data_IF_726965052372
#
_entry.id   IF_726965052372
#
_cell.length_a   1.000
_cell.length_b   1.000
_cell.length_c   1.000
_cell.angle_alpha   90.00
_cell.angle_beta   90.00
_cell.angle_gamma   90.00
#
_symmetry.space_group_name_H-M   'P 1'
#
loop_
_entity.id
_entity.type
_entity.pdbx_description
1 polymer ?
#
# COMPACT_ATOMS: atom_id res chain seq x y z
N UNK A 1 10.61 12.84 -25.75
CA UNK A 1 11.20 13.42 -27.54
C UNK A 1 12.26 14.44 -27.15
N UNK A 2 11.53 16.06 -26.44
CA UNK A 2 12.76 16.76 -26.04
C UNK A 2 14.05 16.49 -25.59
N UNK A 3 13.83 15.30 -24.97
CA UNK A 3 15.28 14.93 -24.25
C UNK A 3 16.00 13.90 -25.13
N UNK A 4 15.50 13.58 -25.90
CA UNK A 4 16.14 12.34 -27.16
C UNK A 4 16.72 13.60 -27.88
N UNK A 5 15.98 14.67 -28.48
CA UNK A 5 16.75 15.51 -29.41
C UNK A 5 17.96 16.07 -28.82
N UNK A 6 17.64 16.90 -27.77
CA UNK A 6 18.76 17.34 -27.13
C UNK A 6 20.12 16.67 -27.17
N UNK A 7 19.98 15.43 -26.65
CA UNK A 7 20.86 14.38 -26.23
C UNK A 7 21.40 13.77 -27.92
N UNK A 8 20.81 14.36 -29.35
CA UNK A 8 21.13 13.87 -30.18
C UNK A 8 21.81 14.93 -30.99
N UNK A 9 21.32 16.45 -30.32
CA UNK A 9 22.47 17.31 -31.11
C UNK A 9 23.66 17.55 -29.86
N UNK A 10 23.83 16.63 -28.81
CA UNK A 10 25.00 16.41 -28.15
C UNK A 10 25.88 15.83 -28.41
N UNK A 11 25.49 14.78 -29.95
CA UNK A 11 26.26 13.46 -30.21
C UNK A 11 26.24 12.77 -29.37
N UNK A 12 25.08 12.36 -28.24
CA UNK A 12 24.50 11.11 -27.70
C UNK A 12 23.84 10.46 -28.94
N UNK A 13 24.16 8.51 -29.19
CA UNK A 13 23.38 7.78 -29.67
C UNK A 13 22.84 7.33 -28.71
N UNK A 14 21.75 7.50 -28.37
CA UNK A 14 21.05 6.69 -27.63
C UNK A 14 20.81 5.47 -28.51
N UNK A 15 21.40 4.38 -28.11
CA UNK A 15 21.27 3.00 -28.81
C UNK A 15 20.19 2.51 -27.65
N UNK A 16 18.95 2.93 -28.05
CA UNK A 16 17.64 2.11 -27.78
C UNK A 16 17.59 0.74 -28.09
N UNK A 17 18.49 -0.17 -27.01
CA UNK A 17 18.26 -1.47 -26.90
C UNK A 17 16.90 -1.82 -27.49
N UNK A 18 16.15 -2.01 -27.85
CA UNK A 18 14.53 -2.82 -27.95
C UNK A 18 15.34 -4.21 -28.18
N UNK A 19 14.99 -4.70 -26.69
CA UNK A 19 15.04 -5.47 -25.99
C UNK A 19 13.33 -5.89 -25.91
N UNK A 20 13.47 -7.04 -27.09
CA UNK A 20 12.54 -7.46 -27.89
C UNK A 20 12.05 -8.81 -26.70
N UNK A 21 11.42 -8.52 -25.82
CA UNK A 21 10.67 -9.70 -24.82
C UNK A 21 9.77 -10.57 -25.93
N UNK A 22 10.07 -11.91 -26.14
CA UNK A 22 8.83 -12.81 -26.16
C UNK A 22 7.91 -13.53 -25.19
N UNK A 23 8.03 -13.40 -24.25
CA UNK A 23 7.14 -13.66 -23.13
C UNK A 23 7.19 -12.10 -22.20
N UNK A 24 6.02 -11.95 -21.84
CA UNK A 24 5.61 -10.66 -20.99
C UNK A 24 4.30 -11.17 -19.84
N UNK A 25 4.43 -10.51 -18.50
CA UNK A 25 3.43 -10.17 -17.77
C UNK A 25 2.69 -8.71 -17.65
N UNK A 26 1.58 -8.64 -17.54
CA UNK A 26 0.73 -7.46 -17.26
C UNK A 26 0.50 -7.37 -15.67
N UNK A 27 1.20 -6.19 -15.42
CA UNK A 27 1.00 -6.15 -13.50
C UNK A 27 -0.65 -4.68 -13.67
N UNK A 28 -1.99 -4.72 -13.39
CA UNK A 28 -2.96 -4.55 -13.30
C UNK A 28 -2.52 -3.31 -12.09
N UNK A 29 -2.48 -2.36 -11.62
CA UNK A 29 -2.95 -1.06 -10.51
C UNK A 29 -3.87 -0.75 -10.49
N UNK A 30 -5.11 -1.35 -9.48
CA UNK A 30 -6.41 -0.17 -9.12
C UNK A 30 -6.23 0.42 -7.77
N UNK A 31 -6.60 1.33 -8.06
CA UNK A 31 -7.28 2.29 -6.59
C UNK A 31 -6.09 3.72 -6.29
N UNK A 32 -5.81 3.50 -4.94
CA UNK A 32 -5.00 4.31 -4.53
C UNK A 32 -3.56 3.65 -4.23
N UNK A 33 -3.21 2.69 -5.22
CA UNK A 33 -1.81 2.13 -5.21
C UNK A 33 -1.12 3.21 -6.32
N UNK A 34 -0.32 3.94 -5.51
CA UNK A 34 0.50 4.98 -6.50
C UNK A 34 2.27 3.94 -6.55
N UNK A 35 2.80 4.50 -7.58
CA UNK A 35 4.19 3.63 -8.37
C UNK A 35 4.65 4.37 -9.01
N UNK A 36 4.42 5.81 -9.24
CA UNK A 36 5.50 6.44 -9.96
C UNK A 36 6.44 7.39 -9.53
N UNK A 37 6.50 7.38 -8.30
CA UNK A 37 7.74 8.35 -7.74
C UNK A 37 8.31 7.38 -6.46
N UNK A 38 9.31 8.05 -5.93
CA UNK A 38 9.78 6.80 -4.62
C UNK A 38 9.17 6.76 -3.36
N UNK A 39 8.82 7.34 -2.86
CA UNK A 39 7.56 8.07 -1.84
C UNK A 39 6.27 7.10 -1.95
N UNK A 40 6.61 6.32 -2.90
CA UNK A 40 4.63 5.57 -3.24
C UNK A 40 5.11 3.95 -3.01
N UNK A 41 4.26 3.35 -2.17
CA UNK A 41 4.35 2.32 -1.51
C UNK A 41 4.83 1.44 -2.85
N UNK A 42 4.06 1.63 -4.32
CA UNK A 42 4.31 0.75 -5.33
C UNK A 42 5.58 0.87 -5.44
N UNK A 43 6.13 1.41 -5.67
CA UNK A 43 7.04 2.27 -6.41
C UNK A 43 8.36 0.95 -6.17
N UNK A 44 8.81 0.37 -4.99
CA UNK A 44 9.99 -0.85 -4.96
C UNK A 44 9.27 -2.05 -5.63
N UNK A 45 8.34 -1.94 -5.00
CA UNK A 45 7.35 -3.58 -5.73
C UNK A 45 7.47 -3.51 -7.45
N UNK A 46 7.09 -2.32 -8.56
CA UNK A 46 7.37 -2.11 -9.27
C UNK A 46 8.51 -2.56 -9.98
N UNK A 47 9.58 -1.89 -8.86
CA UNK A 47 11.08 -1.99 -9.66
C UNK A 47 11.55 -3.35 -9.09
N UNK A 48 10.99 -4.02 -8.48
CA UNK A 48 11.82 -5.33 -7.70
C UNK A 48 10.93 -6.58 -8.96
N UNK A 49 9.45 -6.38 -9.53
CA UNK A 49 8.91 -7.10 -10.07
C UNK A 49 9.95 -7.13 -11.68
N UNK A 50 9.90 -5.77 -12.43
CA UNK A 50 10.91 -5.51 -13.45
C UNK A 50 12.07 -5.92 -13.49
N UNK A 51 12.92 -5.99 -12.48
CA UNK A 51 13.97 -6.55 -12.03
C UNK A 51 14.38 -8.08 -12.14
N UNK A 52 13.31 -8.82 -11.49
CA UNK A 52 13.20 -9.88 -11.36
C UNK A 52 12.68 -10.78 -12.58
N UNK A 53 11.65 -10.12 -13.51
CA UNK A 53 11.21 -10.38 -15.06
C UNK A 53 12.37 -9.98 -15.81
N UNK A 54 13.60 -8.84 -15.96
CA UNK A 54 14.36 -9.08 -16.59
C UNK A 54 15.72 -9.93 -16.59
N UNK A 55 15.68 -10.29 -14.78
CA UNK A 55 16.77 -11.60 -15.10
C UNK A 55 16.06 -12.71 -16.01
N UNK A 56 15.08 -13.01 -16.46
CA UNK A 56 14.18 -14.31 -17.11
C UNK A 56 13.88 -13.67 -18.21
N UNK A 57 14.69 -12.81 -18.91
CA UNK A 57 14.35 -12.25 -20.51
C UNK A 57 12.63 -12.04 -20.16
N UNK A 58 11.71 -11.68 -19.43
CA UNK A 58 10.32 -11.68 -19.21
C UNK A 58 9.74 -9.89 -19.12
N UNK A 59 9.07 -9.50 -20.22
CA UNK A 59 9.02 -8.21 -20.24
C UNK A 59 7.70 -7.84 -19.01
N UNK A 60 7.35 -6.77 -18.76
CA UNK A 60 6.56 -6.24 -17.72
C UNK A 60 5.89 -4.79 -18.23
N UNK A 61 4.66 -5.14 -18.80
CA UNK A 61 3.62 -3.95 -19.02
C UNK A 61 2.44 -3.56 -18.02
N UNK A 62 2.46 -2.46 -17.55
CA UNK A 62 2.12 -1.78 -16.05
C UNK A 62 0.39 -1.25 -16.98
N UNK A 63 -0.33 -1.54 -16.12
CA UNK A 63 -1.96 -1.04 -16.89
C UNK A 63 -2.38 -0.37 -15.65
N UNK A 64 -2.52 0.75 -15.40
CA UNK A 64 -3.97 1.49 -13.98
C UNK A 64 -5.20 0.99 -15.04
N UNK A 65 -5.82 0.58 -13.80
CA UNK A 65 -7.29 0.26 -14.23
C UNK A 65 -8.28 1.31 -13.43
N UNK A 66 -9.13 1.89 -14.39
CA UNK A 66 -10.21 2.52 -13.40
C UNK A 66 -11.53 1.64 -13.11
N UNK A 67 -12.03 2.46 -12.91
CA UNK A 67 -13.76 1.56 -12.03
C UNK A 67 -14.68 1.44 -13.58
N UNK A 68 -14.75 2.70 -14.14
CA UNK A 68 -14.86 2.27 -15.88
C UNK A 68 -14.77 1.47 -16.78
N UNK A 69 -13.02 0.64 -16.71
CA UNK A 69 -12.52 0.06 -17.29
C UNK A 69 -12.87 -1.79 -16.77
N UNK A 70 -12.92 -1.45 -15.07
CA UNK A 70 -13.11 -2.93 -14.59
C UNK A 70 -14.91 -3.00 -14.98
N UNK A 71 -15.68 -2.06 -15.37
CA UNK A 71 -17.51 -2.49 -15.79
C UNK A 71 -17.22 -2.88 -17.19
N UNK A 72 -16.02 -2.56 -18.01
CA UNK A 72 -15.99 -2.50 -19.34
C UNK A 72 -15.57 -3.89 -20.00
N UNK A 73 -15.02 -4.68 -19.04
CA UNK A 73 -14.00 -5.63 -19.45
C UNK A 73 -13.02 -5.59 -20.57
N UNK A 74 -12.41 -4.64 -20.66
CA UNK A 74 -11.31 -4.30 -21.80
C UNK A 74 -9.91 -4.31 -21.27
N UNK A 75 -9.99 -4.72 -20.07
CA UNK A 75 -8.66 -5.80 -19.49
C UNK A 75 -8.69 -6.88 -20.55
N UNK A 76 -9.66 -7.96 -20.58
CA UNK A 76 -9.51 -9.21 -21.26
C UNK A 76 -8.70 -9.58 -22.18
N UNK A 77 -9.13 -7.94 -23.32
CA UNK A 77 -8.38 -7.65 -24.45
C UNK A 77 -6.45 -7.70 -24.56
N UNK A 78 -6.67 -7.20 -23.29
CA UNK A 78 -5.10 -6.90 -22.29
C UNK A 78 -4.32 -8.49 -22.88
N UNK A 79 -5.43 -8.80 -21.59
CA UNK A 79 -4.25 -10.37 -21.62
C UNK A 79 -4.71 -11.55 -22.73
N UNK A 80 -6.02 -11.19 -23.50
CA UNK A 80 -5.85 -12.48 -24.06
C UNK A 80 -5.36 -11.95 -25.84
N UNK A 81 -4.73 -10.87 -26.06
CA UNK A 81 -4.24 -10.25 -27.32
C UNK A 81 -2.59 -10.44 -27.73
N UNK A 82 -1.86 -10.66 -26.62
CA UNK A 82 -0.50 -11.19 -26.69
C UNK A 82 -0.01 -12.28 -26.03
N UNK A 83 1.15 -12.15 -25.99
CA UNK A 83 2.30 -13.22 -25.74
C UNK A 83 2.24 -13.15 -23.80
N UNK A 84 0.92 -13.07 -23.15
CA UNK A 84 1.38 -12.54 -22.01
C UNK A 84 0.91 -14.10 -21.03
N UNK A 85 1.67 -14.37 -20.27
CA UNK A 85 2.34 -15.59 -19.81
C UNK A 85 1.74 -15.47 -17.93
N UNK A 86 1.44 -14.39 -17.83
CA UNK A 86 0.60 -13.93 -16.09
C UNK A 86 0.26 -12.89 -16.06
N UNK A 87 -0.37 -12.45 -14.72
CA UNK A 87 -0.65 -11.06 -14.66
C UNK A 87 -0.62 -11.23 -12.87
N UNK A 88 -0.26 -9.89 -12.50
CA UNK A 88 0.15 -9.34 -11.24
C UNK A 88 -1.05 -8.21 -10.60
N UNK A 89 -2.03 -8.41 -9.95
CA UNK A 89 -2.76 -7.48 -9.27
C UNK A 89 -2.33 -6.90 -8.19
N UNK A 90 -2.35 -5.25 -8.16
CA UNK A 90 -1.87 -4.66 -6.97
C UNK A 90 -3.12 -3.32 -6.71
N UNK A 91 -3.47 -3.54 -5.55
CA UNK A 91 -5.08 -2.60 -5.10
C UNK A 91 -6.06 -2.81 -5.36
N UNK A 92 -6.25 -4.54 -5.73
CA UNK A 92 -7.78 -4.84 -5.96
C UNK A 92 -8.41 -5.52 -4.45
N UNK A 93 -9.96 -5.41 -4.52
CA UNK A 93 -10.35 -5.55 -3.35
C UNK A 93 -10.90 -7.09 -3.42
N UNK A 94 -11.26 -7.81 -2.60
CA UNK A 94 -11.65 -8.73 -2.48
C UNK A 94 -13.32 -9.09 -3.50
N UNK A 95 -14.11 -8.25 -3.04
CA UNK A 95 -15.32 -8.24 -3.74
C UNK A 95 -15.32 -7.54 -5.21
N UNK A 96 -14.40 -6.99 -5.97
CA UNK A 96 -14.50 -6.62 -6.96
C UNK A 96 -14.61 -7.63 -7.96
N UNK A 97 -15.92 -7.64 -8.81
CA UNK A 97 -15.99 -8.10 -9.91
C UNK A 97 -15.34 -8.88 -10.78
N UNK A 98 -13.49 -8.13 -10.81
CA UNK A 98 -12.98 -8.37 -11.47
C UNK A 98 -12.01 -9.43 -11.01
N UNK A 99 -12.62 -10.06 -9.84
CA UNK A 99 -11.73 -11.48 -8.88
C UNK A 99 -12.61 -12.55 -9.31
N UNK A 100 -13.98 -12.33 -10.04
CA UNK A 100 -14.77 -13.04 -10.09
C UNK A 100 -14.25 -13.88 -11.72
N UNK A 101 -13.87 -12.24 -12.61
CA UNK A 101 -13.72 -12.76 -13.89
C UNK A 101 -12.13 -13.43 -13.74
N UNK A 102 -11.23 -13.35 -13.09
CA UNK A 102 -9.65 -13.51 -13.39
C UNK A 102 -9.62 -15.31 -13.24
N UNK A 103 -10.61 -15.78 -12.64
CA UNK A 103 -11.15 -17.51 -12.75
C UNK A 103 -11.21 -17.95 -14.36
N UNK A 104 -11.94 -16.83 -14.88
CA UNK A 104 -11.60 -17.52 -16.72
C UNK A 104 -10.66 -17.19 -17.23
N UNK A 105 -9.84 -16.61 -16.94
CA UNK A 105 -8.14 -15.88 -17.69
C UNK A 105 -7.77 -16.89 -17.79
N UNK A 106 -7.06 -18.21 -16.88
CA UNK A 106 -6.89 -19.40 -17.63
C UNK A 106 -5.10 -19.45 -17.64
N UNK A 107 -4.44 -18.46 -17.08
CA UNK A 107 -2.89 -18.01 -17.01
C UNK A 107 -3.01 -17.57 -14.94
N UNK A 108 -1.30 -18.00 -14.98
CA UNK A 108 -1.13 -17.68 -13.72
C UNK A 108 -1.04 -16.34 -13.37
N UNK A 109 -1.09 -16.04 -12.35
CA UNK A 109 -1.26 -14.87 -11.61
C UNK A 109 -0.89 -14.74 -9.80
N UNK A 110 -0.50 -13.63 -10.05
CA UNK A 110 -0.10 -12.85 -8.34
C UNK A 110 -1.11 -12.21 -7.96
N UNK A 111 -1.31 -12.04 -6.86
CA UNK A 111 -2.28 -10.94 -6.25
C UNK A 111 -1.44 -10.13 -4.60
N UNK A 112 -1.50 -8.90 -4.58
CA UNK A 112 -1.04 -8.69 -3.71
C UNK A 112 -1.90 -8.29 -2.63
N UNK A 113 -1.79 -8.41 -1.14
CA UNK A 113 -2.64 -8.42 -0.14
C UNK A 113 -4.10 -8.64 -0.29
N UNK A 114 -4.29 -9.59 -1.14
CA UNK A 114 -5.68 -10.23 -1.62
C UNK A 114 -5.97 -11.75 -1.53
N UNK A 115 -7.08 -12.27 -1.73
CA UNK A 115 -7.16 -13.96 -1.61
C UNK A 115 -7.98 -14.19 -2.31
N UNK A 116 -8.08 -14.53 -3.53
CA UNK A 116 -8.37 -15.25 -4.42
C UNK A 116 -8.47 -17.01 -4.28
N UNK A 117 -9.79 -17.52 -4.74
CA UNK A 117 -9.79 -19.13 -4.85
C UNK A 117 -9.69 -19.17 -6.36
N UNK A 118 -8.67 -19.34 -6.44
CA UNK A 118 -8.12 -20.17 -8.38
C UNK A 118 -7.04 -20.52 -8.00
N UNK A 119 -6.83 -21.55 -8.54
CA UNK A 119 -5.57 -22.71 -8.63
C UNK A 119 -4.39 -22.34 -9.00
N UNK A 120 -4.12 -21.27 -10.08
CA UNK A 120 -3.31 -20.91 -10.96
C UNK A 120 -2.82 -19.68 -10.31
N UNK A 121 -3.41 -19.15 -8.78
CA UNK A 121 -3.04 -18.28 -8.47
C UNK A 121 -2.11 -17.91 -6.58
N UNK A 122 -0.96 -17.27 -6.99
CA UNK A 122 -0.45 -16.61 -5.63
C UNK A 122 -0.56 -15.79 -4.81
N UNK A 123 -0.83 -15.83 -3.38
CA UNK A 123 -0.63 -14.70 -2.83
C UNK A 123 0.59 -14.18 -2.58
N UNK A 124 0.99 -12.45 -2.62
CA UNK A 124 2.16 -12.21 -1.94
C UNK A 124 1.35 -11.08 -1.16
N UNK A 125 2.28 -11.02 -0.20
CA UNK A 125 2.12 -10.30 1.36
C UNK A 125 2.68 -10.16 2.24
N UNK A 126 2.87 -9.14 3.27
CA UNK A 126 3.87 -9.29 4.52
C UNK A 126 3.26 -10.30 5.81
N UNK A 127 3.62 -10.06 6.71
CA UNK A 127 3.22 -10.77 7.83
C UNK A 127 2.57 -9.43 8.68
N UNK A 128 1.45 -8.92 8.38
CA UNK A 128 0.81 -7.78 8.88
C UNK A 128 0.73 -7.72 10.25
N UNK A 129 -0.14 -9.22 10.68
CA UNK A 129 -0.14 -8.86 11.84
C UNK A 129 0.66 -9.23 13.31
N UNK A 130 2.14 -9.45 13.04
CA UNK A 130 3.50 -9.57 13.58
C UNK A 130 4.18 -7.79 13.90
N UNK A 131 4.03 -7.21 12.55
CA UNK A 131 4.17 -6.05 12.84
C UNK A 131 3.16 -5.13 13.59
N UNK A 132 2.01 -5.01 13.22
CA UNK A 132 1.15 -4.79 14.01
C UNK A 132 1.68 -4.89 15.46
N UNK A 133 1.56 -6.10 16.09
CA UNK A 133 1.85 -6.59 17.44
C UNK A 133 2.69 -5.85 17.84
N UNK A 134 4.16 -5.75 17.09
CA UNK A 134 5.04 -5.33 17.46
C UNK A 134 5.15 -3.92 17.79
N UNK A 135 4.56 -3.04 17.04
CA UNK A 135 3.80 -1.73 17.40
C UNK A 135 2.67 -1.43 18.47
N UNK A 136 2.43 -1.87 19.06
CA UNK A 136 0.89 -1.87 19.94
C UNK A 136 1.88 -1.87 21.29
N UNK A 137 2.43 -3.33 21.37
CA UNK A 137 3.90 -3.48 22.50
C UNK A 137 5.27 -2.46 22.75
N UNK A 138 5.25 -1.65 20.94
CA UNK A 138 6.65 -0.63 21.65
C UNK A 138 5.84 0.56 22.34
N UNK A 139 4.41 1.02 21.78
CA UNK A 139 3.56 1.62 22.73
C UNK A 139 3.57 1.57 24.08
N UNK A 140 2.96 0.74 24.29
CA UNK A 140 2.91 -0.03 25.56
C UNK A 140 3.70 0.23 26.54
N UNK A 141 4.96 -0.45 25.74
CA UNK A 141 6.72 -0.19 27.08
C UNK A 141 7.14 1.23 27.15
N UNK A 142 6.27 2.19 25.86
CA UNK A 142 6.77 3.66 26.25
C UNK A 142 5.58 4.16 27.07
N UNK A 143 5.04 3.59 27.77
CA UNK A 143 3.88 4.29 28.62
C UNK A 143 2.54 4.34 27.98
N UNK A 144 2.09 3.96 27.07
CA UNK A 144 1.10 4.29 26.02
C UNK A 144 -0.12 3.11 26.51
N UNK A 145 -1.34 3.67 27.51
CA UNK A 145 -2.12 2.41 27.94
C UNK A 145 -4.10 2.99 27.23
N UNK A 146 -3.86 4.56 26.55
CA UNK A 146 -4.84 4.77 25.69
C UNK A 146 -4.11 4.54 24.07
N UNK A 147 -4.58 3.62 23.27
CA UNK A 147 -4.08 3.66 21.46
C UNK A 147 -5.08 3.49 21.18
N UNK A 148 -5.08 4.92 19.81
CA UNK A 148 -6.00 4.93 18.79
C UNK A 148 -5.96 3.86 17.92
N UNK A 149 -6.49 3.62 16.49
CA UNK A 149 -6.31 2.96 15.41
C UNK A 149 -7.01 4.31 14.30
N UNK A 150 -5.84 4.29 12.99
CA UNK A 150 -5.86 5.01 11.75
C UNK A 150 -5.99 4.02 10.86
N UNK A 151 -6.85 3.18 10.37
CA UNK A 151 -7.19 2.33 9.35
C UNK A 151 -7.13 3.01 7.53
N UNK A 152 -7.07 2.44 6.66
CA UNK A 152 -7.28 2.61 5.22
C UNK A 152 -8.63 2.71 4.91
N UNK A 153 -8.97 1.70 4.16
CA UNK A 153 -10.19 1.76 3.59
C UNK A 153 -11.06 0.27 4.30
N UNK A 154 -12.20 0.55 5.15
CA UNK A 154 -12.40 -0.63 5.87
C UNK A 154 -12.81 -2.03 5.32
N UNK A 155 -13.05 -2.20 4.26
CA UNK A 155 -13.25 -3.27 3.23
C UNK A 155 -12.37 -3.78 2.43
N UNK A 156 -11.16 -3.33 2.75
CA UNK A 156 -9.44 -3.77 2.74
C UNK A 156 -8.80 -4.97 3.37
N UNK A 157 -8.18 -6.18 2.85
CA UNK A 157 -8.14 -7.18 3.29
C UNK A 157 -6.80 -6.74 4.47
N UNK A 158 -6.15 -6.19 4.03
CA UNK A 158 -4.30 -5.67 4.64
C UNK A 158 -5.35 -4.41 5.62
N UNK A 159 -6.55 -3.74 6.01
CA UNK A 159 -6.92 -3.20 7.03
C UNK A 159 -7.81 -3.85 7.86
N UNK A 160 -8.47 -4.88 7.47
CA UNK A 160 -8.98 -5.80 8.57
C UNK A 160 -8.20 -6.94 8.99
N UNK A 161 -6.69 -7.40 8.81
CA UNK A 161 -5.91 -7.80 9.28
C UNK A 161 -4.90 -7.11 10.27
N UNK A 162 -4.36 -5.82 9.85
CA UNK A 162 -3.91 -4.87 10.36
C UNK A 162 -4.85 -4.57 12.42
N UNK A 163 -6.22 -4.20 11.90
CA UNK A 163 -6.94 -4.27 12.78
C UNK A 163 -7.08 -5.11 13.23
N UNK A 164 -7.36 -6.23 13.27
CA UNK A 164 -7.49 -7.73 14.21
C UNK A 164 -6.17 -7.48 15.03
N UNK A 165 -5.04 -7.70 14.40
CA UNK A 165 -3.65 -7.70 14.92
C UNK A 165 -3.68 -6.69 16.22
N UNK A 166 -4.01 -5.27 15.80
CA UNK A 166 -4.18 -4.19 16.96
C UNK A 166 -4.99 -4.48 18.32
N UNK A 167 -6.26 -5.17 17.35
CA UNK A 167 -7.61 -5.26 18.69
C UNK A 167 -7.01 -6.61 19.56
N UNK A 168 -6.37 -7.35 18.80
CA UNK A 168 -6.18 -8.61 19.30
C UNK A 168 -4.74 -8.10 20.31
N UNK A 169 -3.58 -7.57 19.84
CA UNK A 169 -2.31 -6.71 20.68
C UNK A 169 -3.13 -5.92 22.40
N UNK A 170 -3.75 -5.12 22.01
CA UNK A 170 -4.43 -4.57 23.05
C UNK A 170 -5.26 -5.50 24.20
N UNK A 171 -5.92 -6.35 23.55
CA UNK A 171 -6.10 -7.52 24.60
C UNK A 171 -5.18 -8.93 25.23
N UNK A 172 -4.24 -8.92 24.61
CA UNK A 172 -2.97 -9.86 25.23
C UNK A 172 -2.72 -8.56 26.13
N UNK A 173 -1.92 -7.07 26.05
CA UNK A 173 -1.46 -6.20 26.96
C UNK A 173 -2.92 -6.32 27.99
N UNK A 174 -4.24 -6.74 28.30
CA UNK A 174 -4.61 -5.86 28.73
C UNK A 174 -5.56 -4.66 28.92
N UNK A 175 -5.41 -4.39 28.03
CA UNK A 175 -5.69 -2.42 27.76
C UNK A 175 -7.28 -2.67 27.02
N UNK A 176 -7.82 -1.71 27.72
CA UNK A 176 -9.08 -1.50 26.86
C UNK A 176 -9.30 -0.78 25.39
N UNK A 177 -9.53 -1.44 24.65
CA UNK A 177 -10.01 -1.10 23.15
C UNK A 177 -11.04 0.09 23.18
N UNK A 178 -10.64 1.22 22.56
CA UNK A 178 -11.75 2.63 22.42
C UNK A 178 -12.35 2.31 20.93
N UNK A 179 -13.48 2.09 21.10
CA UNK A 179 -13.98 1.73 19.44
C UNK A 179 -14.61 3.42 18.94
N UNK A 180 -14.24 4.22 19.70
CA UNK A 180 -14.46 5.54 19.29
C UNK A 180 -13.16 6.35 18.82
N UNK A 181 -12.09 5.59 19.10
CA UNK A 181 -10.62 5.94 18.99
C UNK A 181 -10.27 4.94 17.30
N UNK A 182 -11.02 4.25 16.95
CA UNK A 182 -10.99 3.56 15.84
C UNK A 182 -11.43 3.93 14.64
N UNK A 183 -10.95 4.85 13.42
CA UNK A 183 -11.53 5.35 12.22
C UNK A 183 -10.79 5.02 11.38
N UNK A 184 -11.50 5.14 9.76
CA UNK A 184 -11.12 4.65 8.70
C UNK A 184 -10.51 5.71 7.36
N UNK A 185 -9.20 5.98 6.92
CA UNK A 185 -8.91 7.13 6.14
C UNK A 185 -8.75 7.17 4.73
N UNK A 186 -9.18 5.91 4.18
CA UNK A 186 -8.95 5.53 2.69
C UNK A 186 -7.57 5.56 2.24
N UNK A 187 -6.45 5.33 2.93
CA UNK A 187 -5.07 5.54 2.69
C UNK A 187 -5.01 6.86 1.83
N UNK A 188 -5.55 7.88 1.79
CA UNK A 188 -5.48 9.38 1.60
C UNK A 188 -5.03 10.24 2.74
N UNK A 189 -4.60 11.44 2.03
CA UNK A 189 -4.20 12.71 3.36
C UNK A 189 -5.79 12.93 3.07
N UNK A 190 -6.40 13.32 2.67
CA UNK A 190 -7.76 14.15 2.80
C UNK A 190 -8.91 12.76 3.89
N UNK A 191 -8.83 11.57 3.56
CA UNK A 191 -9.44 11.33 4.47
C UNK A 191 -8.84 10.76 6.26
N UNK A 192 -7.48 11.21 5.94
CA UNK A 192 -6.69 11.23 7.54
C UNK A 192 -7.26 12.26 8.30
N UNK A 193 -7.40 13.78 7.29
CA UNK A 193 -7.45 15.22 7.49
C UNK A 193 -9.04 14.50 9.04
N UNK A 194 -9.96 14.18 8.44
CA UNK A 194 -11.26 14.19 8.37
C UNK A 194 -11.42 13.21 9.84
N UNK A 195 -10.75 12.17 10.51
CA UNK A 195 -10.56 11.15 10.81
C UNK A 195 -9.53 11.56 12.64
N UNK A 196 -8.67 12.09 11.94
CA UNK A 196 -7.42 11.83 13.18
C UNK A 196 -7.61 12.94 14.35
N UNK A 197 -8.58 14.10 14.26
CA UNK A 197 -9.04 15.00 15.36
C UNK A 197 -10.00 14.03 16.20
N UNK A 198 -11.18 13.66 15.21
CA UNK A 198 -12.22 12.70 16.41
C UNK A 198 -11.29 11.39 17.05
N UNK A 199 -9.86 10.89 16.54
CA UNK A 199 -9.34 10.05 17.22
C UNK A 199 -8.69 10.45 18.53
N UNK A 200 -7.80 11.88 18.24
CA UNK A 200 -7.48 12.75 19.39
C UNK A 200 -8.30 13.07 20.64
N UNK A 201 -9.75 13.40 20.10
CA UNK A 201 -10.20 14.22 21.11
C UNK A 201 -11.05 12.95 22.26
N UNK A 202 -10.80 11.69 21.48
CA UNK A 202 -11.12 10.61 22.79
C UNK A 202 -10.06 10.44 23.94
N UNK A 203 -9.45 10.99 24.11
CA UNK A 203 -8.06 10.76 24.89
C UNK A 203 -6.83 9.86 25.13
N UNK A 204 -7.17 9.41 23.51
CA UNK A 204 -6.13 8.62 23.42
C UNK A 204 -4.49 9.22 23.22
N UNK A 205 -3.51 8.49 24.17
CA UNK A 205 -2.10 9.12 23.79
C UNK A 205 -1.34 8.66 23.02
N UNK A 206 -1.86 7.91 21.93
CA UNK A 206 -1.04 7.36 20.94
C UNK A 206 -1.82 6.65 19.44
N UNK A 207 -1.33 6.93 18.28
CA UNK A 207 -2.25 6.23 17.49
C UNK A 207 -0.85 5.74 16.37
N UNK A 208 -1.89 4.38 16.22
CA UNK A 208 -1.22 3.76 15.00
C UNK A 208 -1.67 3.74 13.89
N UNK A 209 -0.70 4.46 12.76
CA UNK A 209 -1.72 3.99 11.98
C UNK A 209 -1.03 3.05 10.74
N UNK A 210 -1.71 2.94 10.12
CA UNK A 210 -1.44 1.25 8.97
C UNK A 210 -0.90 1.93 7.65
N UNK A 211 -0.45 2.81 7.51
CA UNK A 211 0.64 3.34 6.57
C UNK A 211 1.15 4.77 7.24
N UNK A 212 2.75 4.82 6.57
CA UNK A 212 3.31 6.10 6.51
C UNK A 212 3.26 7.05 6.20
N UNK A 213 2.08 7.25 5.09
CA UNK A 213 1.39 8.20 4.42
C UNK A 213 0.11 9.01 5.75
N UNK A 214 -0.66 7.93 6.00
CA UNK A 214 -1.75 8.19 6.75
C UNK A 214 -0.85 9.01 8.23
N UNK A 215 0.36 8.67 8.56
CA UNK A 215 0.88 9.63 10.29
C UNK A 215 1.14 10.19 9.77
N UNK A 216 2.38 10.40 8.60
CA UNK A 216 2.23 11.58 7.74
C UNK A 216 1.54 12.58 8.26
N UNK A 217 0.09 12.16 7.36
CA UNK A 217 -1.19 13.08 6.93
C UNK A 217 -1.58 13.41 8.88
N UNK A 218 -1.37 12.18 9.41
CA UNK A 218 -2.04 12.76 11.42
C UNK A 218 -0.93 13.67 11.68
N UNK A 219 0.31 13.11 11.58
CA UNK A 219 1.11 14.33 12.45
C UNK A 219 0.84 16.03 11.93
N UNK A 220 0.62 16.03 11.11
CA UNK A 220 0.52 17.39 10.49
C UNK A 220 -0.78 18.09 10.67
N UNK A 221 -1.92 17.67 10.47
CA UNK A 221 -2.79 17.70 11.10
C UNK A 221 -3.21 17.76 12.57
N UNK A 222 -2.50 17.00 13.36
CA UNK A 222 -2.81 17.20 14.66
C UNK A 222 -1.73 18.32 15.07
N UNK A 223 -0.50 18.67 14.62
CA UNK A 223 -0.06 20.13 14.63
C UNK A 223 -1.14 21.26 14.80
N UNK A 224 -1.15 21.64 13.05
CA UNK A 224 -2.35 22.80 12.64
C UNK A 224 -3.75 22.46 13.63
N UNK A 225 -4.01 21.84 14.73
CA UNK A 225 -4.99 21.23 15.57
C UNK A 225 -4.16 22.10 17.15
N UNK A 226 -3.18 22.24 16.85
CA UNK A 226 -1.99 22.66 18.34
C UNK A 226 -2.06 21.46 18.89
N UNK A 227 -1.75 20.08 18.67
CA UNK A 227 -1.25 19.14 19.25
C UNK A 227 0.50 19.05 19.07
N UNK A 228 1.22 18.61 20.10
CA UNK A 228 2.32 18.63 19.93
C UNK A 228 2.63 17.11 19.48
N UNK A 229 3.25 16.78 18.60
CA UNK A 229 3.54 15.41 18.25
C UNK A 229 5.28 15.29 18.39
N UNK A 230 5.56 14.42 19.36
CA UNK A 230 4.67 12.77 20.06
C UNK A 230 4.69 13.56 21.71
N UNK A 231 4.67 14.77 21.87
CA UNK A 231 4.47 15.11 23.61
C UNK A 231 3.09 15.07 23.72
N UNK A 232 1.74 15.42 22.94
CA UNK A 232 1.08 15.18 23.54
C UNK A 232 -0.29 13.78 22.80
N UNK A 233 0.35 13.62 22.02
CA UNK A 233 0.23 12.37 20.95
C UNK A 233 1.01 11.77 20.49
N UNK A 234 1.79 10.39 20.44
CA UNK A 234 2.48 9.80 19.50
C UNK A 234 1.58 9.15 18.34
N UNK A 235 2.52 9.26 17.25
CA UNK A 235 1.92 8.66 16.18
C UNK A 235 2.96 7.33 15.32
N UNK A 236 2.61 6.66 15.01
CA UNK A 236 3.49 5.59 14.26
C UNK A 236 2.67 5.35 13.12
N UNK A 237 3.78 5.02 11.96
CA UNK A 237 3.02 4.78 10.64
C UNK A 237 3.71 2.95 10.43
N UNK A 238 3.38 2.40 9.22
CA UNK A 238 3.71 1.20 8.52
C UNK A 238 4.41 1.49 7.38
N UNK A 239 4.99 0.48 6.39
CA UNK A 239 5.70 0.99 4.94
C UNK A 239 7.26 0.60 5.23
N UNK A 240 7.65 1.61 6.43
CA UNK A 240 9.34 2.05 6.14
C UNK A 240 8.95 2.84 5.02
N UNK A 241 8.43 3.70 4.38
CA UNK A 241 8.79 5.00 3.38
C UNK A 241 9.53 5.61 3.42
N UNK A 242 10.38 6.28 2.68
CA UNK A 242 11.53 7.96 3.17
C UNK A 242 10.62 9.38 3.54
N UNK A 243 9.40 8.90 3.61
CA UNK A 243 8.53 10.29 3.91
C UNK A 243 8.50 9.96 5.59
N UNK A 244 8.70 8.57 5.99
CA UNK A 244 8.89 8.55 7.46
C UNK A 244 9.99 9.33 7.93
N UNK A 245 11.08 8.93 7.17
CA UNK A 245 12.42 9.44 7.94
C UNK A 245 12.36 11.23 7.56
N UNK A 246 12.02 11.83 6.82
CA UNK A 246 12.27 13.23 6.65
C UNK A 246 11.22 13.86 7.18
N UNK A 247 10.27 13.16 7.41
CA UNK A 247 8.97 14.03 8.04
C UNK A 247 9.69 14.52 9.14
N UNK A 248 9.20 15.24 9.72
CA UNK A 248 9.35 16.43 10.99
C UNK A 248 7.72 16.65 12.16
N UNK A 249 7.93 16.03 13.31
CA UNK A 249 9.01 14.59 13.62
C UNK A 249 9.13 13.13 12.74
N UNK A 250 10.14 12.69 12.72
CA UNK A 250 10.23 11.37 12.91
C UNK A 250 9.14 10.46 12.71
N UNK A 251 8.97 9.31 11.96
CA UNK A 251 8.28 8.39 12.02
C UNK A 251 8.33 7.41 12.36
N UNK A 252 8.19 6.69 14.01
CA UNK A 252 8.43 5.44 14.09
C UNK A 252 7.34 4.69 13.26
N UNK A 253 7.85 3.65 12.25
CA UNK A 253 7.63 3.10 11.60
C UNK A 253 8.11 1.62 10.77
N UNK A 254 7.46 0.38 11.15
CA UNK A 254 7.51 -0.73 10.50
C UNK A 254 8.00 -0.59 8.98
N UNK A 255 9.46 -1.61 8.90
CA UNK A 255 9.62 -2.19 7.92
C UNK A 255 8.76 -3.38 7.09
N UNK A 256 8.22 -3.48 5.95
CA UNK A 256 7.56 -4.00 5.08
C UNK A 256 8.99 -5.04 4.30
N UNK A 257 9.68 -6.14 4.71
CA UNK A 257 10.49 -7.18 3.73
C UNK A 257 10.04 -7.48 2.75
#
# INVERSE_FOLDING_TARGET
ERVVACAGEMGYQVKAKHVSYTKSIVVFIYGSIHYDKVDQFGYEIILGLQAAAAEHGIGVNITAISNAELKSGNYYSIVSGGNCEGAVFLGFKPHHVFIEHIRSLNIPLVILDNNVDYQLAARVGCDSAEGIRQMVQYLWMRGHDRIGFLGGEEDSIVTQERYQAYSDALKELGLEENKDAVRYGHFSAKGTRKRILPIAQTGVTAVVCISDLLACSAVQELEKAGYVVPTDISVTGYDNLPVSEYSQPRITTMYQN
#
